data_IF_944615226408
#
_entry.id   IF_944615226408
#
_cell.length_a   1.000
_cell.length_b   1.000
_cell.length_c   1.000
_cell.angle_alpha   90.00
_cell.angle_beta   90.00
_cell.angle_gamma   90.00
#
_symmetry.space_group_name_H-M   'P 1'
#
loop_
_entity.id
_entity.type
_entity.pdbx_description
1 polymer ?
#
# COMPACT_ATOMS: atom_id res chain seq x y z
N UNK A 1 -26.05 -28.87 74.62
CA UNK A 1 -25.03 -28.06 74.52
C UNK A 1 -26.03 -27.40 72.85
N UNK A 2 -26.02 -26.48 72.68
CA UNK A 2 -26.84 -26.08 71.49
C UNK A 2 -26.04 -26.06 69.55
N UNK A 3 -26.62 -26.93 69.37
CA UNK A 3 -26.23 -27.61 67.63
C UNK A 3 -26.81 -26.61 66.87
N UNK A 4 -26.31 -26.04 65.97
CA UNK A 4 -26.81 -25.74 64.97
C UNK A 4 -26.74 -25.87 63.24
N UNK A 5 -27.42 -26.50 62.74
CA UNK A 5 -27.50 -26.64 61.14
C UNK A 5 -26.77 -26.00 60.38
N UNK A 6 -26.41 -25.93 59.36
CA UNK A 6 -25.51 -25.13 58.33
C UNK A 6 -26.38 -24.08 57.82
N UNK A 7 -27.82 -23.79 57.88
CA UNK A 7 -28.87 -23.31 57.66
C UNK A 7 -28.75 -21.89 58.74
N UNK A 8 -28.75 -22.45 60.12
CA UNK A 8 -29.50 -21.56 61.84
C UNK A 8 -27.99 -21.03 61.66
N UNK A 9 -26.58 -21.76 61.40
CA UNK A 9 -25.36 -21.40 61.57
C UNK A 9 -25.01 -19.90 60.64
N UNK A 10 -25.86 -20.08 59.41
CA UNK A 10 -25.67 -19.07 58.44
C UNK A 10 -26.71 -17.80 58.98
N UNK A 11 -27.67 -18.18 59.30
CA UNK A 11 -28.77 -17.07 59.71
C UNK A 11 -27.28 -16.53 61.22
N UNK A 12 -26.95 -17.24 61.77
CA UNK A 12 -26.13 -16.68 63.37
C UNK A 12 -25.08 -15.99 62.68
N UNK A 13 -24.36 -16.43 61.33
CA UNK A 13 -23.44 -15.59 61.08
C UNK A 13 -23.34 -15.02 60.53
N UNK A 14 -24.93 -14.25 59.73
CA UNK A 14 -25.28 -13.03 58.85
C UNK A 14 -24.80 -13.41 57.35
N UNK A 15 -24.39 -14.94 57.31
CA UNK A 15 -23.85 -15.29 56.14
C UNK A 15 -24.65 -16.16 54.96
N UNK A 16 -23.88 -16.55 53.79
CA UNK A 16 -24.81 -17.40 53.41
C UNK A 16 -24.15 -18.93 53.74
N UNK A 17 -25.72 -19.56 53.43
CA UNK A 17 -25.46 -21.30 53.39
C UNK A 17 -23.94 -21.62 52.59
N UNK A 18 -23.98 -21.86 51.51
CA UNK A 18 -22.94 -22.50 50.98
C UNK A 18 -21.57 -21.78 51.26
N UNK A 19 -21.17 -20.56 51.89
CA UNK A 19 -19.56 -20.40 52.98
C UNK A 19 -19.83 -20.93 54.21
N UNK A 20 -20.85 -21.47 54.82
CA UNK A 20 -20.73 -22.05 55.70
C UNK A 20 -20.35 -23.05 55.47
N UNK A 21 -21.32 -23.91 54.79
CA UNK A 21 -20.46 -25.48 54.35
C UNK A 21 -19.32 -25.20 53.77
N UNK A 22 -19.15 -24.41 52.75
CA UNK A 22 -17.11 -24.10 52.59
C UNK A 22 -16.42 -24.26 53.74
N UNK A 23 -16.70 -23.11 54.48
CA UNK A 23 -16.40 -23.26 55.62
C UNK A 23 -15.73 -24.70 56.70
N UNK A 24 -16.99 -24.89 57.26
CA UNK A 24 -16.84 -26.37 57.70
C UNK A 24 -16.17 -27.81 56.99
N UNK A 25 -16.12 -27.61 54.95
CA UNK A 25 -15.74 -28.37 54.07
C UNK A 25 -13.89 -28.14 54.41
N UNK A 26 -13.52 -26.99 54.93
CA UNK A 26 -11.75 -26.69 54.84
C UNK A 26 -11.44 -26.73 56.00
N UNK A 27 -12.18 -27.50 57.55
CA UNK A 27 -11.91 -27.12 58.50
C UNK A 27 -11.86 -26.00 59.34
N UNK A 28 -12.24 -24.99 59.10
CA UNK A 28 -12.18 -23.50 59.60
C UNK A 28 -13.07 -23.39 60.76
N UNK A 29 -14.42 -24.65 60.67
CA UNK A 29 -15.10 -24.38 61.12
C UNK A 29 -15.53 -26.46 61.90
N UNK A 30 -15.10 -26.12 63.28
CA UNK A 30 -15.35 -27.30 63.76
C UNK A 30 -16.56 -28.14 63.76
N UNK A 31 -17.02 -29.07 62.57
CA UNK A 31 -17.99 -29.49 62.86
C UNK A 31 -18.59 -31.29 63.71
N UNK A 32 -19.64 -31.42 64.35
CA UNK A 32 -19.90 -32.16 65.49
C UNK A 32 -19.52 -33.41 64.72
N UNK A 33 -19.12 -34.81 65.27
CA UNK A 33 -19.50 -35.98 64.93
C UNK A 33 -20.52 -36.12 64.47
N UNK A 34 -20.78 -37.07 63.21
CA UNK A 34 -22.26 -36.71 62.17
C UNK A 34 -22.86 -37.88 63.36
N UNK A 35 -23.89 -37.22 63.08
CA UNK A 35 -25.20 -38.68 63.42
C UNK A 35 -26.21 -39.18 62.35
N UNK A 36 -26.69 -40.13 62.59
CA UNK A 36 -26.95 -41.23 61.47
C UNK A 36 -27.67 -40.65 61.01
N UNK A 37 -27.95 -39.37 60.75
CA UNK A 37 -28.84 -38.61 59.19
C UNK A 37 -28.25 -37.69 58.29
N UNK A 38 -27.08 -37.72 58.26
CA UNK A 38 -26.25 -36.97 57.55
C UNK A 38 -25.73 -35.37 57.51
N UNK A 39 -26.49 -35.06 58.47
CA UNK A 39 -26.99 -33.67 59.06
C UNK A 39 -25.63 -32.97 59.27
N UNK A 40 -25.23 -31.65 59.17
CA UNK A 40 -23.99 -31.32 59.58
C UNK A 40 -23.92 -30.35 60.48
N UNK A 41 -24.10 -30.45 61.61
CA UNK A 41 -24.06 -29.71 63.08
C UNK A 41 -22.64 -29.03 63.29
N UNK A 42 -23.22 -28.06 64.25
CA UNK A 42 -21.68 -27.07 64.39
C UNK A 42 -22.32 -26.67 66.08
N UNK A 43 -21.23 -26.98 66.98
CA UNK A 43 -21.54 -26.21 68.40
C UNK A 43 -21.60 -24.81 68.33
N UNK A 44 -22.47 -24.12 69.15
CA UNK A 44 -22.62 -23.04 69.45
C UNK A 44 -21.73 -21.96 69.62
N UNK A 45 -21.03 -22.93 70.69
CA UNK A 45 -19.29 -22.33 71.29
C UNK A 45 -18.46 -21.98 70.32
N UNK A 46 -18.16 -23.07 69.27
CA UNK A 46 -17.74 -22.80 68.04
C UNK A 46 -18.28 -21.62 67.07
N UNK A 47 -19.27 -21.26 67.20
CA UNK A 47 -19.83 -20.63 66.09
C UNK A 47 -19.06 -19.21 67.00
N UNK A 48 -19.55 -18.86 68.26
CA UNK A 48 -19.19 -17.95 68.92
C UNK A 48 -17.56 -17.52 68.71
N UNK A 49 -17.16 -18.33 68.80
CA UNK A 49 -15.59 -18.47 68.82
C UNK A 49 -15.05 -17.74 67.49
N UNK A 50 -15.95 -18.42 66.24
CA UNK A 50 -15.44 -18.10 65.23
C UNK A 50 -15.83 -16.96 64.88
N UNK A 51 -17.19 -16.53 65.43
CA UNK A 51 -17.95 -14.94 65.23
C UNK A 51 -16.47 -13.62 65.95
N UNK A 52 -15.99 -14.06 66.91
CA UNK A 52 -15.33 -13.28 67.77
C UNK A 52 -14.49 -13.21 66.85
N UNK A 53 -13.41 -14.20 66.81
CA UNK A 53 -12.21 -14.47 66.55
C UNK A 53 -11.98 -13.78 64.35
N UNK A 54 -13.47 -13.54 63.87
CA UNK A 54 -13.63 -13.62 62.36
C UNK A 54 -14.34 -12.37 62.47
N UNK A 55 -14.36 -11.64 63.73
CA UNK A 55 -15.61 -10.04 63.86
C UNK A 55 -14.96 -9.71 62.56
N UNK A 56 -13.85 -8.90 61.88
CA UNK A 56 -13.57 -8.10 60.82
C UNK A 56 -14.01 -8.62 59.78
N UNK A 57 -14.29 -10.59 59.26
CA UNK A 57 -14.46 -11.31 58.13
C UNK A 57 -15.37 -10.83 57.94
N UNK A 58 -16.99 -11.30 59.01
CA UNK A 58 -18.02 -11.21 58.95
C UNK A 58 -18.41 -9.85 59.02
N UNK A 59 -18.24 -8.91 59.01
CA UNK A 59 -18.23 -7.50 59.21
C UNK A 59 -18.66 -6.83 57.82
N UNK A 60 -17.58 -7.92 57.32
CA UNK A 60 -17.28 -7.25 55.69
C UNK A 60 -17.96 -8.05 54.97
N UNK A 61 -18.59 -9.34 55.17
CA UNK A 61 -19.42 -10.46 54.49
C UNK A 61 -21.04 -9.66 54.86
N UNK A 62 -21.13 -9.04 56.13
CA UNK A 62 -22.25 -8.40 56.69
C UNK A 62 -22.72 -7.27 55.70
N UNK A 63 -21.74 -6.05 55.43
CA UNK A 63 -21.87 -5.15 55.29
C UNK A 63 -21.41 -4.47 53.82
N UNK A 64 -20.56 -5.41 53.67
CA UNK A 64 -19.52 -5.44 52.01
C UNK A 64 -19.13 -4.73 52.20
N UNK A 65 -18.20 -3.86 50.91
CA UNK A 65 -17.05 -3.10 50.73
C UNK A 65 -17.11 -2.14 51.06
N UNK A 66 -16.08 -2.08 52.35
CA UNK A 66 -16.41 -0.38 53.22
C UNK A 66 -16.23 0.48 51.89
N UNK A 67 -17.17 1.96 52.40
CA UNK A 67 -17.49 3.01 51.36
C UNK A 67 -16.05 3.66 51.00
N UNK A 68 -15.57 3.85 50.16
CA UNK A 68 -14.34 4.31 49.52
C UNK A 68 -13.19 3.65 49.22
N UNK A 69 -13.63 2.48 49.23
CA UNK A 69 -12.89 1.40 48.58
C UNK A 69 -13.08 0.55 47.83
N UNK A 70 -12.36 -0.15 46.68
CA UNK A 70 -12.72 -1.54 45.87
C UNK A 70 -12.19 -2.35 45.88
N UNK A 71 -12.82 -3.63 45.63
CA UNK A 71 -11.63 -4.94 45.69
C UNK A 71 -11.54 -5.59 44.29
N UNK A 72 -9.88 -6.48 44.18
CA UNK A 72 -9.95 -6.49 43.22
C UNK A 72 -11.02 -7.14 42.44
N UNK A 73 -11.97 -7.54 42.55
CA UNK A 73 -13.30 -8.23 41.97
C UNK A 73 -14.04 -7.11 40.98
N UNK A 74 -14.20 -6.20 42.31
CA UNK A 74 -14.99 -4.77 41.82
C UNK A 74 -14.23 -4.29 40.72
N UNK A 75 -12.60 -4.03 40.79
CA UNK A 75 -11.58 -3.50 39.49
C UNK A 75 -11.42 -4.39 38.54
N UNK A 76 -11.30 -5.40 38.65
CA UNK A 76 -11.67 -6.93 37.68
C UNK A 76 -12.65 -6.10 36.74
N UNK A 77 -13.81 -6.32 37.02
CA UNK A 77 -15.10 -5.68 36.25
C UNK A 77 -14.91 -4.33 35.95
N UNK A 78 -14.53 -3.08 36.35
CA UNK A 78 -14.66 -2.38 36.09
C UNK A 78 -13.49 -1.90 35.16
N UNK A 79 -12.55 -2.72 34.89
CA UNK A 79 -11.38 -2.53 33.87
C UNK A 79 -11.42 -3.50 32.84
N UNK A 80 -12.76 -3.86 32.83
CA UNK A 80 -12.86 -5.23 31.65
C UNK A 80 -11.19 -5.82 31.76
N UNK A 81 -11.05 -6.76 32.90
CA UNK A 81 -9.63 -7.43 33.17
C UNK A 81 -9.82 -8.70 34.07
N UNK A 82 -9.02 -9.57 34.16
CA UNK A 82 -8.85 -10.51 34.79
C UNK A 82 -8.33 -9.90 36.44
N UNK A 83 -9.34 -10.78 37.53
CA UNK A 83 -8.68 -10.20 38.74
C UNK A 83 -7.14 -10.68 38.95
N UNK A 84 -6.55 -11.69 38.22
CA UNK A 84 -4.84 -11.51 38.14
C UNK A 84 -4.19 -10.51 37.79
N UNK A 85 -4.86 -10.33 36.61
CA UNK A 85 -4.21 -8.94 36.27
C UNK A 85 -3.93 -7.47 37.32
N UNK A 86 -5.64 -7.31 38.17
CA UNK A 86 -5.49 -6.18 39.22
C UNK A 86 -4.83 -6.81 40.74
N UNK A 87 -4.68 -8.48 40.68
CA UNK A 87 -3.14 -8.73 41.95
C UNK A 87 -1.64 -8.51 41.21
N UNK A 88 -1.63 -8.48 39.49
CA UNK A 88 -0.33 -8.40 39.38
C UNK A 88 -0.08 -6.69 39.53
N UNK A 89 -1.12 -5.96 39.30
CA UNK A 89 -1.12 -4.16 39.70
C UNK A 89 -0.85 -3.50 40.61
N UNK A 90 -1.28 -4.38 41.69
CA UNK A 90 -1.37 -4.09 43.28
C UNK A 90 0.36 -4.54 43.64
N UNK A 91 0.88 -5.49 43.10
CA UNK A 91 2.11 -6.11 43.54
C UNK A 91 2.80 -4.93 42.78
N UNK A 92 2.72 -4.63 41.58
CA UNK A 92 3.61 -3.23 40.99
C UNK A 92 3.53 -2.40 40.98
N UNK A 93 2.68 -1.89 42.48
CA UNK A 93 2.48 -0.87 43.37
C UNK A 93 1.62 0.33 42.60
N UNK A 94 1.17 0.02 41.53
CA UNK A 94 0.21 1.05 40.88
C UNK A 94 -1.01 1.33 41.45
N UNK A 95 -1.34 1.06 42.52
CA UNK A 95 -2.78 1.29 43.42
C UNK A 95 -1.59 1.83 45.18
N UNK A 96 -2.00 3.09 45.34
CA UNK A 96 -1.41 3.39 46.72
C UNK A 96 -2.22 3.15 47.95
N UNK A 97 -1.85 2.94 49.39
CA UNK A 97 -2.42 2.58 50.52
C UNK A 97 -3.18 1.92 50.37
N UNK A 98 -2.69 0.57 49.73
CA UNK A 98 -3.60 -1.33 49.41
C UNK A 98 -3.27 -1.63 50.90
N UNK A 99 -4.75 -1.90 51.34
CA UNK A 99 -5.03 -2.77 52.63
C UNK A 99 -5.37 -4.31 52.42
N UNK A 100 -3.96 -4.85 52.64
CA UNK A 100 -4.93 -6.47 52.99
C UNK A 100 -5.74 -6.47 53.96
N UNK A 101 -6.67 -6.94 53.38
CA UNK A 101 -8.21 -7.00 54.47
C UNK A 101 -7.76 -7.79 55.68
N UNK A 102 -7.04 -8.81 55.56
CA UNK A 102 -6.93 -9.61 57.08
C UNK A 102 -7.90 -10.49 56.99
N UNK A 103 -8.82 -10.53 55.69
CA UNK A 103 -9.69 -11.74 55.60
C UNK A 103 -9.94 -12.64 54.66
N UNK A 104 -9.74 -13.82 55.32
CA UNK A 104 -9.25 -15.34 54.49
C UNK A 104 -11.24 -15.16 54.26
N UNK A 105 -11.89 -15.09 53.01
CA UNK A 105 -12.49 -15.17 52.22
C UNK A 105 -13.06 -16.31 51.30
N UNK A 106 -12.03 -17.17 51.65
CA UNK A 106 -11.56 -18.56 50.91
C UNK A 106 -11.10 -18.46 49.79
N UNK A 107 -10.35 -17.15 49.25
CA UNK A 107 -9.50 -17.54 48.27
C UNK A 107 -7.85 -16.27 48.50
N UNK A 108 -6.48 -16.62 48.99
CA UNK A 108 -5.30 -16.04 49.35
C UNK A 108 -5.49 -14.48 48.99
N UNK A 109 -5.51 -13.35 49.19
CA UNK A 109 -5.68 -12.26 49.15
C UNK A 109 -6.87 -11.41 49.25
N UNK A 110 -7.58 -10.90 49.26
CA UNK A 110 -8.50 -9.73 49.40
C UNK A 110 -7.42 -8.54 50.03
N UNK A 111 -7.78 -7.51 49.10
CA UNK A 111 -7.30 -6.57 49.02
C UNK A 111 -8.05 -5.15 49.04
N UNK A 112 -8.19 -4.39 50.05
CA UNK A 112 -9.16 -3.10 49.63
C UNK A 112 -7.79 -1.92 49.44
N UNK A 113 -8.53 -1.15 48.11
CA UNK A 113 -7.89 -0.67 47.31
C UNK A 113 -8.68 0.74 47.21
N UNK A 114 -8.01 1.60 48.38
CA UNK A 114 -8.89 3.32 47.92
C UNK A 114 -9.23 4.00 46.80
N UNK A 115 -10.16 4.45 46.67
CA UNK A 115 -11.17 4.60 45.85
C UNK A 115 -10.49 6.06 45.26
N UNK A 116 -9.98 6.88 46.33
CA UNK A 116 -9.13 7.56 45.40
C UNK A 116 -7.71 7.37 44.64
N UNK A 117 -6.64 6.35 45.53
CA UNK A 117 -5.83 5.49 43.98
C UNK A 117 -6.69 5.01 42.99
N UNK A 118 -7.79 4.45 42.93
CA UNK A 118 -7.92 3.77 41.82
C UNK A 118 -8.58 5.23 40.92
N UNK A 119 -9.17 6.68 41.38
CA UNK A 119 -9.24 7.37 40.56
C UNK A 119 -7.88 8.46 39.70
N UNK A 120 -7.32 8.42 40.93
CA UNK A 120 -5.99 8.28 40.22
C UNK A 120 -4.99 7.79 39.12
N UNK A 121 -5.62 5.79 39.11
CA UNK A 121 -4.82 5.44 38.37
C UNK A 121 -5.89 5.80 37.32
N UNK A 122 -7.13 5.96 37.04
CA UNK A 122 -7.54 6.42 36.19
C UNK A 122 -7.30 7.20 35.39
N UNK A 123 -6.90 8.43 35.56
CA UNK A 123 -6.69 9.59 35.23
C UNK A 123 -5.03 9.58 34.89
N UNK A 124 -4.43 8.28 35.14
CA UNK A 124 -3.02 7.74 34.30
C UNK A 124 -3.35 6.82 33.16
N UNK A 125 -4.32 6.17 32.86
CA UNK A 125 -4.57 5.32 31.89
C UNK A 125 -5.65 6.31 30.76
N UNK A 126 -6.34 6.81 31.51
CA UNK A 126 -6.93 7.95 30.60
C UNK A 126 -6.37 9.12 29.57
N UNK A 127 -4.86 9.20 30.48
CA UNK A 127 -3.97 10.11 29.97
C UNK A 127 -3.27 9.80 29.03
N UNK A 128 -2.74 8.30 28.91
CA UNK A 128 -2.27 7.45 28.27
C UNK A 128 -3.00 6.82 27.29
N UNK A 129 -4.32 6.94 27.26
CA UNK A 129 -5.36 6.16 26.05
C UNK A 129 -5.15 7.86 25.13
N UNK A 130 -5.18 8.89 25.53
CA UNK A 130 -5.31 10.33 24.86
C UNK A 130 -3.94 10.63 24.51
N UNK A 131 -2.41 10.45 25.00
CA UNK A 131 -2.01 10.86 24.28
C UNK A 131 -1.16 10.25 24.14
N UNK A 132 -0.80 8.40 24.09
CA UNK A 132 0.00 7.85 23.57
C UNK A 132 -0.94 6.99 22.38
N UNK A 133 -0.38 5.87 21.68
CA UNK A 133 -0.65 5.01 20.69
C UNK A 133 0.14 3.84 21.04
N UNK A 134 -0.36 2.33 20.79
CA UNK A 134 0.47 1.15 20.95
C UNK A 134 1.19 0.61 19.54
N UNK A 135 1.92 0.13 19.89
CA UNK A 135 2.82 0.00 18.75
C UNK A 135 1.66 -0.55 17.64
N UNK A 136 0.70 -1.24 17.44
CA UNK A 136 -0.57 -1.39 16.54
C UNK A 136 -0.86 -0.36 15.64
N UNK A 137 -1.41 0.27 16.50
CA UNK A 137 -1.94 1.76 16.22
C UNK A 137 -1.08 2.61 14.84
N UNK A 138 0.27 2.86 15.61
CA UNK A 138 1.28 3.27 15.38
C UNK A 138 1.70 2.91 14.26
N UNK A 139 1.88 1.44 13.70
CA UNK A 139 2.11 0.74 12.28
C UNK A 139 1.16 1.08 11.28
N UNK A 140 -0.44 1.31 11.40
CA UNK A 140 -1.83 1.37 11.59
C UNK A 140 -1.81 2.96 10.81
N UNK A 141 -1.45 3.61 11.51
CA UNK A 141 -1.66 5.10 11.14
C UNK A 141 0.00 5.54 10.53
N UNK A 142 1.23 5.00 10.58
CA UNK A 142 2.03 5.31 9.68
C UNK A 142 1.77 4.28 8.25
N UNK A 143 0.50 3.61 8.03
CA UNK A 143 0.56 2.71 7.29
C UNK A 143 2.07 2.16 6.58
N UNK A 144 2.98 1.52 7.41
CA UNK A 144 3.39 0.34 7.49
C UNK A 144 3.58 -0.75 8.00
N UNK A 145 4.57 -1.80 7.39
CA UNK A 145 4.59 -3.12 7.89
C UNK A 145 5.08 -2.84 9.68
N UNK A 146 5.18 -4.48 10.12
CA UNK A 146 5.79 -3.98 11.43
C UNK A 146 7.43 -4.32 11.06
N UNK A 147 7.99 -4.77 9.85
CA UNK A 147 9.18 -5.01 9.85
C UNK A 147 10.03 -3.90 9.34
N UNK A 148 8.56 -2.69 8.79
CA UNK A 148 9.92 -1.80 8.35
C UNK A 148 9.58 -0.20 9.81
N UNK A 149 9.05 -0.87 10.44
CA UNK A 149 8.60 -0.31 11.56
C UNK A 149 9.92 -0.48 13.05
N UNK A 150 10.55 -1.65 12.30
CA UNK A 150 11.56 -2.04 13.65
C UNK A 150 13.06 -1.75 12.71
N UNK A 151 13.21 -1.54 11.44
CA UNK A 151 14.51 -1.40 10.93
C UNK A 151 14.09 0.33 11.21
N UNK A 152 13.39 1.45 11.07
CA UNK A 152 14.00 2.42 11.21
C UNK A 152 13.73 2.63 12.51
N UNK A 153 13.16 2.04 13.84
CA UNK A 153 13.83 2.56 15.18
C UNK A 153 14.90 1.48 14.99
N UNK A 154 15.35 0.20 14.55
CA UNK A 154 17.24 0.17 14.96
C UNK A 154 17.93 0.89 14.02
N UNK A 155 17.58 1.13 13.12
CA UNK A 155 18.47 2.61 12.30
C UNK A 155 18.15 4.68 12.96
N UNK A 156 17.29 4.28 13.92
CA UNK A 156 17.31 5.48 14.74
C UNK A 156 16.55 6.36 13.98
N UNK A 157 15.87 6.38 12.98
CA UNK A 157 14.98 7.19 12.35
C UNK A 157 13.77 7.53 13.10
N UNK A 158 13.30 6.35 13.91
CA UNK A 158 11.93 6.19 14.41
C UNK A 158 12.27 6.30 15.66
N UNK A 159 12.97 7.51 16.79
CA UNK A 159 13.29 7.77 18.07
C UNK A 159 12.42 8.54 18.67
N UNK A 160 11.30 8.21 18.81
CA UNK A 160 10.15 8.35 19.48
C UNK A 160 10.20 8.00 20.82
N UNK A 161 10.05 8.93 21.43
CA UNK A 161 9.96 8.66 23.59
C UNK A 161 8.89 7.75 23.40
N UNK A 162 9.35 6.28 24.15
CA UNK A 162 8.29 5.60 24.64
C UNK A 162 8.44 5.41 26.45
N UNK A 163 7.20 4.93 26.49
CA UNK A 163 6.69 4.68 27.91
C UNK A 163 6.46 3.13 28.04
N UNK A 164 6.26 2.53 29.08
CA UNK A 164 6.46 0.43 29.06
C UNK A 164 4.71 1.03 29.82
N UNK A 165 3.83 0.77 29.61
CA UNK A 165 2.30 -0.13 29.91
C UNK A 165 2.20 -1.24 29.31
N UNK A 166 1.90 -1.98 30.97
CA UNK A 166 1.03 -3.56 30.30
C UNK A 166 2.05 -4.40 29.44
N UNK A 167 3.51 -4.26 29.56
CA UNK A 167 4.09 -5.14 29.38
C UNK A 167 4.56 -4.71 27.71
N UNK A 168 3.42 -3.76 27.43
CA UNK A 168 3.93 -3.18 25.99
C UNK A 168 4.55 -1.55 25.82
N UNK A 169 5.45 -1.34 24.81
CA UNK A 169 5.54 0.00 24.43
C UNK A 169 4.43 0.50 23.76
N UNK A 170 4.58 2.04 24.33
CA UNK A 170 3.30 2.71 23.98
C UNK A 170 3.78 4.31 23.72
N UNK A 171 3.77 5.05 22.68
CA UNK A 171 4.16 5.99 21.87
C UNK A 171 3.32 7.17 21.73
N UNK A 172 4.06 8.43 21.94
CA UNK A 172 3.65 9.51 22.16
C UNK A 172 2.70 10.07 20.39
N UNK A 173 1.73 10.05 20.71
CA UNK A 173 0.56 10.60 19.77
C UNK A 173 1.29 12.06 18.64
N UNK A 174 1.55 12.90 19.61
CA UNK A 174 1.92 14.05 18.57
C UNK A 174 3.20 13.80 18.25
N UNK A 175 4.45 13.14 18.98
CA UNK A 175 5.21 12.43 17.63
C UNK A 175 5.23 11.83 16.64
N UNK A 176 4.74 10.70 16.98
CA UNK A 176 3.99 9.67 15.61
C UNK A 176 3.55 10.66 14.39
N UNK A 177 2.48 11.64 14.88
CA UNK A 177 2.09 12.76 13.72
C UNK A 177 2.76 13.29 13.27
N UNK A 178 3.89 14.03 13.91
CA UNK A 178 4.97 15.01 13.27
C UNK A 178 5.54 14.16 12.38
N UNK A 179 6.29 12.85 13.11
CA UNK A 179 6.32 11.69 11.89
C UNK A 179 5.96 10.90 10.78
N UNK A 180 5.03 11.29 10.65
CA UNK A 180 3.92 11.23 9.70
C UNK A 180 4.02 12.44 8.61
N UNK A 181 3.91 13.58 9.19
CA UNK A 181 3.45 14.94 8.48
C UNK A 181 5.16 14.66 7.55
N UNK A 182 6.36 14.17 8.47
CA UNK A 182 7.52 14.09 7.59
C UNK A 182 7.46 12.96 6.26
N UNK A 183 6.74 12.14 6.42
CA UNK A 183 7.00 11.14 5.61
C UNK A 183 5.71 11.78 4.60
N UNK A 184 4.64 12.52 4.78
CA UNK A 184 4.48 12.88 3.78
C UNK A 184 4.72 14.25 2.76
N UNK A 185 5.30 14.83 3.38
CA UNK A 185 6.62 16.16 3.14
C UNK A 185 7.81 15.42 1.93
N UNK A 186 8.29 14.28 2.58
CA UNK A 186 9.36 13.23 1.68
C UNK A 186 8.71 12.83 0.35
N UNK A 187 7.50 11.92 0.71
CA UNK A 187 6.36 11.86 -0.59
C UNK A 187 6.76 12.82 -1.75
N UNK A 188 6.44 14.22 -1.43
CA UNK A 188 6.67 15.38 -2.21
C UNK A 188 8.09 15.99 -2.66
N UNK A 189 8.84 15.26 -2.27
CA UNK A 189 10.64 15.76 -2.42
C UNK A 189 11.04 14.92 -3.79
N UNK A 190 12.01 15.52 -4.53
CA UNK A 190 12.67 14.93 -5.84
C UNK A 190 13.45 14.02 -5.20
N UNK A 191 14.43 13.51 -5.51
CA UNK A 191 15.53 12.47 -5.27
C UNK A 191 16.57 13.28 -6.58
N UNK A 192 17.87 13.14 -6.14
CA UNK A 192 18.87 13.27 -6.92
C UNK A 192 18.89 13.10 -8.36
N UNK A 193 18.39 11.48 -8.58
CA UNK A 193 18.06 10.93 -9.78
C UNK A 193 17.17 11.42 -10.31
N UNK A 194 15.57 11.93 -9.73
CA UNK A 194 14.82 12.36 -10.23
C UNK A 194 15.22 13.91 -11.22
N UNK A 195 16.11 14.49 -9.86
CA UNK A 195 16.63 16.16 -10.29
C UNK A 195 17.53 16.09 -11.96
N UNK A 196 18.78 14.87 -11.31
CA UNK A 196 19.60 14.48 -12.78
C UNK A 196 18.19 14.46 -14.08
N UNK A 197 17.58 14.11 -13.88
CA UNK A 197 16.79 13.48 -15.35
C UNK A 197 15.97 15.04 -15.45
N UNK A 198 15.41 15.31 -14.68
CA UNK A 198 14.50 16.63 -14.86
C UNK A 198 15.67 17.94 -15.52
N UNK A 199 16.92 18.14 -14.97
CA UNK A 199 17.42 18.97 -15.51
C UNK A 199 18.65 18.82 -16.54
N UNK A 200 18.89 17.83 -16.91
CA UNK A 200 19.48 17.23 -18.06
C UNK A 200 20.91 17.02 -17.50
N UNK A 201 21.74 16.91 -16.17
CA UNK A 201 23.16 16.99 -15.98
C UNK A 201 22.80 15.66 -14.68
N UNK A 202 24.42 15.33 -15.22
CA UNK A 202 24.96 14.27 -14.31
C UNK A 202 24.09 14.25 -12.35
N UNK A 203 24.12 13.17 -12.12
CA UNK A 203 24.00 13.23 -10.54
C UNK A 203 25.13 14.14 -9.95
N UNK A 204 26.14 13.75 -9.79
CA UNK A 204 27.22 13.84 -8.85
C UNK A 204 27.57 15.92 -9.33
N UNK A 205 27.22 16.19 -10.85
CA UNK A 205 26.65 17.68 -10.66
C UNK A 205 25.19 18.34 -9.87
N UNK A 206 24.26 17.75 -9.41
CA UNK A 206 23.47 18.04 -9.27
C UNK A 206 23.77 17.76 -7.53
N UNK A 207 24.79 17.11 -7.00
CA UNK A 207 25.57 17.04 -5.46
C UNK A 207 25.83 18.59 -5.50
N UNK A 208 26.94 18.92 -6.82
CA UNK A 208 27.79 19.94 -6.26
C UNK A 208 27.02 21.00 -7.10
N UNK A 209 25.47 21.33 -7.21
CA UNK A 209 25.41 22.35 -6.94
C UNK A 209 24.47 22.71 -5.95
N UNK A 210 23.40 21.49 -5.24
CA UNK A 210 22.59 21.21 -4.23
C UNK A 210 23.61 21.28 -3.17
N UNK A 211 24.15 22.26 -2.32
CA UNK A 211 24.79 22.38 -1.39
C UNK A 211 24.10 21.27 0.12
N UNK A 212 24.66 20.71 0.78
CA UNK A 212 24.28 19.98 1.56
C UNK A 212 22.99 20.36 2.36
N UNK A 213 23.21 21.52 2.99
CA UNK A 213 21.65 22.46 3.28
C UNK A 213 20.49 22.45 2.67
N UNK A 214 20.39 22.00 1.55
CA UNK A 214 19.40 21.75 0.78
C UNK A 214 18.59 20.49 0.37
N UNK A 215 19.33 19.58 0.71
CA UNK A 215 19.60 17.75 0.68
C UNK A 215 19.41 17.12 2.05
N UNK A 216 17.74 16.94 1.73
CA UNK A 216 17.42 15.60 2.97
C UNK A 216 18.00 14.65 3.05
N UNK A 217 18.14 13.38 4.16
CA UNK A 217 18.01 12.05 3.96
C UNK A 217 16.82 11.69 3.94
N UNK A 218 16.33 10.65 3.20
CA UNK A 218 15.32 10.45 3.08
C UNK A 218 14.93 9.43 4.22
N UNK A 219 13.71 9.28 5.15
CA UNK A 219 14.08 8.45 6.07
C UNK A 219 13.14 6.93 5.64
N UNK A 220 12.93 6.83 4.40
CA UNK A 220 12.84 5.50 3.53
C UNK A 220 14.12 4.86 2.99
N UNK A 221 14.93 5.48 2.80
CA UNK A 221 16.47 4.83 1.62
C UNK A 221 17.21 6.09 2.15
N UNK A 222 18.60 5.24 2.03
CA UNK A 222 19.58 6.41 1.71
C UNK A 222 19.90 7.42 0.98
N UNK A 223 18.89 7.63 0.19
CA UNK A 223 19.00 8.96 -0.96
C UNK A 223 19.13 10.33 -0.46
N UNK A 224 19.32 10.81 -0.67
CA UNK A 224 19.09 12.79 -1.05
C UNK A 224 18.22 13.00 -1.66
N UNK A 225 17.39 13.99 -0.87
CA UNK A 225 16.14 14.44 -1.48
C UNK A 225 15.85 16.24 -1.36
N UNK A 226 15.51 16.97 -2.26
CA UNK A 226 15.22 17.97 -2.24
C UNK A 226 13.85 18.51 -2.52
N UNK A 227 13.37 19.45 -1.42
CA UNK A 227 11.62 19.78 -1.89
C UNK A 227 11.75 20.53 -3.20
N UNK A 228 10.61 20.73 -3.55
CA UNK A 228 10.17 21.09 -4.37
C UNK A 228 10.36 23.21 -4.69
N UNK A 229 10.19 23.51 -3.31
CA UNK A 229 10.55 25.04 -2.75
C UNK A 229 11.93 25.50 -3.18
N UNK A 230 12.57 24.42 -2.31
CA UNK A 230 13.86 24.63 -2.53
C UNK A 230 14.65 24.67 -3.69
N UNK A 231 14.55 23.53 -4.53
CA UNK A 231 14.49 23.35 -6.58
C UNK A 231 14.08 24.40 -7.18
N UNK A 232 12.42 25.17 -7.09
CA UNK A 232 12.09 26.37 -7.38
C UNK A 232 13.11 27.72 -6.82
N UNK A 233 13.21 27.91 -5.91
CA UNK A 233 14.37 28.77 -4.95
C UNK A 233 15.89 28.62 -5.93
N UNK A 234 16.26 27.49 -5.93
CA UNK A 234 17.85 27.22 -6.49
C UNK A 234 17.87 28.18 -8.21
N UNK A 235 16.41 27.60 -8.74
CA UNK A 235 15.89 27.49 -10.36
C UNK A 235 16.19 29.12 -10.48
N UNK A 236 15.79 30.07 -9.40
CA UNK A 236 15.18 31.38 -9.19
C UNK A 236 16.93 32.20 -9.17
N UNK A 237 17.43 31.75 -8.47
CA UNK A 237 18.46 31.75 -8.02
C UNK A 237 19.89 32.15 -9.23
N UNK A 238 19.50 30.86 -9.51
CA UNK A 238 20.43 30.11 -11.11
C UNK A 238 20.15 31.08 -12.52
N UNK A 239 18.70 31.48 -12.68
CA UNK A 239 18.10 32.10 -13.97
C UNK A 239 18.14 30.70 -14.82
N UNK A 240 17.45 29.87 -14.05
CA UNK A 240 17.14 28.33 -14.76
C UNK A 240 15.84 27.58 -14.88
N UNK A 241 15.12 29.04 -14.10
CA UNK A 241 13.87 29.06 -14.20
C UNK A 241 12.85 28.65 -16.23
N UNK A 242 13.83 28.46 -16.73
CA UNK A 242 13.40 27.95 -18.12
C UNK A 242 14.70 26.89 -18.58
N UNK A 243 14.36 25.68 -18.30
CA UNK A 243 15.78 25.22 -18.19
C UNK A 243 15.59 24.43 -20.38
N UNK A 244 14.38 24.99 -21.06
CA UNK A 244 14.09 24.56 -22.03
C UNK A 244 14.75 26.17 -23.00
N UNK A 245 15.26 27.08 -22.23
CA UNK A 245 15.80 28.36 -23.07
C UNK A 245 17.50 28.63 -23.17
N UNK A 246 17.82 27.64 -22.26
CA UNK A 246 19.48 27.58 -22.75
C UNK A 246 19.93 26.86 -23.66
N UNK A 247 19.63 25.69 -23.92
CA UNK A 247 19.71 24.70 -25.74
C UNK A 247 19.64 25.72 -26.67
N UNK A 248 18.81 26.59 -26.87
CA UNK A 248 18.40 27.66 -27.56
C UNK A 248 19.35 28.68 -28.48
N UNK A 249 20.66 28.90 -27.72
CA UNK A 249 21.59 29.53 -27.88
C UNK A 249 22.70 29.28 -28.98
N UNK A 250 22.62 27.74 -29.05
CA UNK A 250 23.47 27.18 -30.42
C UNK A 250 22.81 27.53 -31.58
N UNK A 251 22.86 28.61 -32.67
CA UNK A 251 22.40 29.46 -33.93
C UNK A 251 22.53 27.86 -34.65
N UNK A 252 21.65 27.23 -35.41
CA UNK A 252 21.65 26.20 -35.88
C UNK A 252 22.07 26.53 -37.50
N UNK A 253 23.13 25.50 -37.52
CA UNK A 253 23.98 25.90 -39.16
C UNK A 253 22.44 26.11 -40.38
N UNK A 254 22.63 27.13 -41.21
CA UNK A 254 22.14 27.23 -41.95
C UNK A 254 22.07 25.87 -42.94
N UNK A 255 20.61 25.05 -43.10
CA UNK A 255 20.39 24.56 -44.22
C UNK A 255 20.61 23.19 -42.99
N UNK A 256 20.38 23.26 -41.98
CA UNK A 256 19.78 22.38 -40.85
C UNK A 256 18.63 22.55 -40.32
N UNK A 257 18.05 21.22 -39.77
CA UNK A 257 17.07 21.11 -39.06
C UNK A 257 17.56 20.48 -37.59
N UNK A 258 17.42 20.71 -36.39
CA UNK A 258 17.48 20.46 -35.18
C UNK A 258 15.66 19.36 -35.10
N UNK A 259 16.26 18.45 -34.11
CA UNK A 259 15.31 17.52 -33.83
C UNK A 259 14.04 18.14 -33.32
N UNK A 260 13.64 19.25 -32.58
CA UNK A 260 12.80 19.83 -32.23
C UNK A 260 11.92 21.15 -33.78
N UNK A 261 12.73 22.06 -34.37
CA UNK A 261 12.32 22.16 -35.42
C UNK A 261 11.63 21.49 -36.66
N UNK A 262 12.69 20.32 -36.79
CA UNK A 262 11.79 19.36 -37.71
C UNK A 262 10.81 18.93 -36.55
N UNK A 263 10.24 18.30 -35.83
CA UNK A 263 9.34 18.04 -35.26
C UNK A 263 7.69 18.70 -35.28
N UNK A 264 8.29 20.44 -35.64
CA UNK A 264 7.16 21.59 -35.04
C UNK A 264 7.20 21.40 -37.29
N UNK A 265 7.79 21.17 -37.63
CA UNK A 265 7.96 21.13 -39.03
C UNK A 265 6.88 20.18 -39.44
N UNK A 266 7.27 18.88 -38.78
CA UNK A 266 5.98 17.31 -39.63
C UNK A 266 4.99 17.46 -38.61
N UNK A 267 4.43 18.23 -37.37
CA UNK A 267 3.41 18.42 -36.72
C UNK A 267 3.87 17.20 -35.43
N UNK A 268 4.65 16.70 -35.19
CA UNK A 268 5.16 15.73 -34.59
C UNK A 268 5.77 15.75 -33.07
N UNK A 269 5.78 14.98 -32.10
CA UNK A 269 6.62 15.40 -31.15
C UNK A 269 8.00 15.04 -31.20
N UNK A 270 8.86 15.76 -30.82
CA UNK A 270 10.60 15.38 -30.71
C UNK A 270 10.77 14.22 -30.62
N UNK A 271 9.93 13.77 -29.31
CA UNK A 271 10.41 11.51 -29.71
C UNK A 271 10.41 11.01 -30.76
N UNK A 272 9.60 11.10 -31.27
CA UNK A 272 9.09 10.63 -32.68
C UNK A 272 10.17 10.75 -33.80
N UNK A 273 10.28 12.00 -33.94
CA UNK A 273 11.23 12.58 -34.60
C UNK A 273 13.36 11.90 -34.55
N UNK A 274 12.94 11.82 -33.20
CA UNK A 274 14.48 10.92 -32.81
C UNK A 274 14.56 9.60 -32.83
N UNK A 275 13.31 9.02 -32.95
CA UNK A 275 12.39 7.54 -33.64
C UNK A 275 13.00 7.10 -35.48
N UNK A 276 12.48 8.23 -35.98
CA UNK A 276 12.87 8.52 -37.34
C UNK A 276 14.39 8.68 -37.77
N UNK A 277 15.08 9.41 -36.64
CA UNK A 277 16.27 9.68 -37.31
C UNK A 277 17.00 7.99 -37.06
N UNK A 278 16.37 6.78 -35.61
CA UNK A 278 17.10 5.23 -35.43
C UNK A 278 16.98 4.90 -36.47
N UNK A 279 15.87 4.71 -37.06
CA UNK A 279 15.01 4.00 -38.27
C UNK A 279 16.25 4.83 -39.35
N UNK A 280 16.75 5.44 -39.58
CA UNK A 280 17.90 5.68 -40.50
C UNK A 280 16.94 6.76 -41.92
N UNK A 281 15.65 6.88 -41.38
CA UNK A 281 14.59 8.43 -42.24
C UNK A 281 15.61 9.29 -43.28
N UNK A 282 16.49 9.84 -42.43
CA UNK A 282 17.50 10.97 -42.88
C UNK A 282 18.80 10.60 -42.75
N UNK A 283 19.60 10.91 -43.66
CA UNK A 283 20.59 11.10 -44.24
C UNK A 283 21.74 12.32 -43.63
N UNK A 284 22.82 11.63 -43.16
CA UNK A 284 24.21 12.71 -42.75
C UNK A 284 23.57 13.87 -41.53
N UNK A 285 22.52 12.69 -40.56
CA UNK A 285 22.25 13.15 -39.35
C UNK A 285 23.85 13.47 -38.58
N UNK A 286 23.82 14.55 -38.04
CA UNK A 286 24.70 14.25 -36.61
C UNK A 286 24.52 14.73 -35.40
N UNK A 287 24.81 14.11 -34.69
CA UNK A 287 24.62 14.08 -33.03
C UNK A 287 24.90 15.35 -32.16
N UNK A 288 24.17 15.82 -31.91
CA UNK A 288 24.55 17.23 -30.79
C UNK A 288 24.58 17.32 -29.28
N UNK A 289 25.56 16.83 -28.25
CA UNK A 289 25.22 16.92 -26.93
C UNK A 289 25.41 15.48 -26.42
N UNK A 290 25.52 15.29 -24.89
CA UNK A 290 25.84 14.47 -24.38
C UNK A 290 25.59 12.51 -25.20
N UNK A 291 26.21 11.54 -24.90
CA UNK A 291 25.36 10.61 -25.51
C UNK A 291 24.95 9.43 -25.23
N UNK A 292 23.40 10.19 -24.17
CA UNK A 292 23.06 9.64 -23.74
C UNK A 292 21.71 10.12 -22.52
N UNK A 293 20.56 10.28 -23.87
CA UNK A 293 19.63 11.07 -22.46
C UNK A 293 17.80 11.32 -23.95
N UNK A 294 16.77 11.17 -23.19
CA UNK A 294 15.76 11.60 -24.13
C UNK A 294 15.74 13.27 -24.57
N UNK A 295 16.99 13.66 -24.46
CA UNK A 295 17.28 15.25 -25.09
C UNK A 295 18.15 15.36 -25.89
N UNK A 296 18.91 13.76 -26.59
CA UNK A 296 19.67 14.12 -27.51
C UNK A 296 18.76 15.06 -29.04
N UNK A 297 19.96 16.26 -28.98
CA UNK A 297 19.87 16.91 -29.93
C UNK A 297 20.21 16.47 -31.31
N UNK A 298 19.50 16.42 -32.55
CA UNK A 298 20.41 16.20 -33.99
C UNK A 298 20.14 17.05 -34.19
N UNK A 299 21.06 17.37 -35.60
CA UNK A 299 21.33 18.27 -36.67
C UNK A 299 21.09 17.21 -38.17
N UNK A 300 19.72 17.68 -38.63
CA UNK A 300 19.13 16.98 -39.70
C UNK A 300 19.65 17.73 -41.09
N UNK A 301 20.17 17.49 -41.81
CA UNK A 301 20.65 18.57 -42.94
C UNK A 301 19.04 18.66 -43.67
N UNK A 302 18.55 19.93 -44.18
CA UNK A 302 17.67 20.17 -45.24
C UNK A 302 17.18 19.52 -46.48
N UNK A 303 18.32 19.27 -47.06
CA UNK A 303 18.20 18.40 -48.18
C UNK A 303 17.45 17.14 -47.89
N UNK A 304 17.78 16.18 -46.84
CA UNK A 304 17.73 14.94 -46.43
C UNK A 304 15.87 15.38 -45.92
N UNK A 305 15.37 15.78 -45.03
CA UNK A 305 14.23 16.62 -44.92
C UNK A 305 13.63 16.73 -46.55
N UNK A 306 14.10 16.92 -47.59
CA UNK A 306 13.38 17.20 -48.53
C UNK A 306 13.59 15.78 -49.03
N UNK A 307 14.21 14.90 -49.60
CA UNK A 307 14.49 13.53 -49.81
C UNK A 307 13.56 12.94 -49.37
N UNK A 308 13.20 12.60 -48.01
CA UNK A 308 12.33 12.25 -47.60
C UNK A 308 10.82 12.52 -47.54
N UNK A 309 10.52 13.56 -47.76
CA UNK A 309 9.21 13.89 -48.34
C UNK A 309 8.88 14.15 -49.23
N UNK A 310 10.21 14.38 -50.34
CA UNK A 310 9.54 13.71 -51.85
C UNK A 310 8.96 12.06 -51.33
N UNK A 311 9.79 11.36 -50.67
CA UNK A 311 9.88 9.92 -50.65
C UNK A 311 8.10 9.17 -50.46
N UNK A 312 8.13 10.33 -49.11
CA UNK A 312 6.24 10.12 -48.26
C UNK A 312 5.08 10.41 -49.57
N UNK A 313 5.57 11.55 -50.10
CA UNK A 313 4.59 12.06 -51.75
C UNK A 313 4.73 11.32 -52.45
N UNK A 314 5.90 10.38 -52.70
CA UNK A 314 5.86 9.34 -53.72
C UNK A 314 4.75 8.07 -53.60
N UNK A 315 5.29 7.99 -52.22
CA UNK A 315 4.73 6.79 -51.54
C UNK A 315 3.18 6.76 -51.43
N UNK A 316 2.85 8.25 -51.14
CA UNK A 316 1.11 8.51 -50.77
C UNK A 316 0.57 8.43 -52.32
N UNK A 317 1.29 8.73 -53.53
CA UNK A 317 0.74 8.88 -55.22
C UNK A 317 0.75 7.54 -55.33
N UNK A 318 1.44 6.83 -55.51
CA UNK A 318 1.62 5.31 -56.24
C UNK A 318 1.59 4.25 -55.59
N UNK A 319 1.58 3.99 -54.36
CA UNK A 319 1.04 3.01 -53.29
C UNK A 319 0.07 2.69 -52.33
N UNK A 320 -0.44 1.64 -52.16
CA UNK A 320 -2.15 1.98 -51.46
C UNK A 320 -1.23 0.75 -49.71
N UNK A 321 -1.68 0.86 -48.81
CA UNK A 321 -2.00 0.40 -48.04
C UNK A 321 -2.32 -1.22 -48.06
N UNK A 322 -1.58 -2.54 -47.79
CA UNK A 322 -2.16 -3.75 -47.61
C UNK A 322 -4.06 -3.62 -47.23
N UNK A 323 -4.45 -3.09 -46.23
CA UNK A 323 -5.70 -2.76 -45.94
C UNK A 323 -6.47 -2.38 -47.06
N UNK A 324 -6.34 -1.28 -47.83
CA UNK A 324 -7.07 -0.91 -49.09
C UNK A 324 -6.36 -1.87 -50.35
N UNK A 325 -5.76 -2.48 -50.08
CA UNK A 325 -5.72 -3.48 -51.46
C UNK A 325 -6.00 -4.64 -50.88
N UNK A 326 -6.73 -5.24 -49.76
CA UNK A 326 -7.40 -6.04 -49.32
C UNK A 326 -8.87 -6.15 -49.92
N UNK A 327 -9.22 -4.62 -49.57
CA UNK A 327 -10.71 -4.24 -49.97
C UNK A 327 -11.00 -4.08 -51.64
N UNK A 328 -9.89 -3.67 -52.12
CA UNK A 328 -9.80 -3.57 -53.81
C UNK A 328 -9.77 -4.49 -54.43
N UNK A 329 -9.07 -6.03 -53.94
CA UNK A 329 -8.97 -6.65 -54.55
C UNK A 329 -10.40 -7.92 -54.66
N UNK A 330 -11.09 -7.83 -52.96
CA UNK A 330 -12.01 -8.98 -52.33
C UNK A 330 -11.22 -9.66 -51.50
N UNK A 331 -10.17 -10.03 -51.30
CA UNK A 331 -9.52 -10.86 -50.73
C UNK A 331 -8.98 -11.10 -49.17
N UNK A 332 -8.49 -11.89 -48.29
CA UNK A 332 -7.95 -11.33 -47.05
C UNK A 332 -6.74 -11.05 -46.90
N UNK A 333 -6.49 -10.26 -46.17
CA UNK A 333 -4.88 -9.87 -45.64
C UNK A 333 -3.87 -10.78 -45.67
N UNK A 334 -4.52 -11.88 -45.49
CA UNK A 334 -3.63 -13.36 -45.57
C UNK A 334 -3.28 -13.41 -47.18
N UNK A 335 -4.03 -13.79 -47.92
CA UNK A 335 -3.78 -13.91 -49.20
C UNK A 335 -2.49 -13.07 -49.80
N UNK A 336 -2.86 -11.47 -49.78
CA UNK A 336 -1.75 -10.56 -50.29
C UNK A 336 -0.58 -10.81 -49.22
N UNK A 337 -0.21 -11.29 -48.36
CA UNK A 337 0.87 -11.14 -47.61
C UNK A 337 1.39 -12.96 -48.34
N UNK A 338 0.52 -13.83 -48.72
CA UNK A 338 1.09 -14.94 -49.47
C UNK A 338 1.97 -14.48 -50.96
N UNK A 339 0.87 -13.56 -51.64
CA UNK A 339 1.25 -12.73 -52.86
C UNK A 339 2.46 -12.07 -52.79
N UNK A 340 2.88 -11.33 -51.70
CA UNK A 340 3.91 -10.50 -51.81
C UNK A 340 5.40 -11.90 -51.54
N UNK A 341 5.25 -12.51 -50.25
CA UNK A 341 6.16 -13.47 -49.89
C UNK A 341 6.43 -14.55 -51.33
N UNK A 342 5.68 -14.72 -52.20
CA UNK A 342 5.97 -15.64 -53.28
C UNK A 342 5.91 -14.41 -54.82
N UNK A 343 6.27 -13.76 -54.62
CA UNK A 343 6.75 -12.61 -55.60
C UNK A 343 5.24 -12.30 -56.83
N UNK A 344 4.17 -12.99 -56.62
CA UNK A 344 3.19 -12.45 -57.34
C UNK A 344 2.77 -10.95 -57.34
N UNK A 345 3.00 -10.21 -56.12
CA UNK A 345 3.08 -8.99 -55.74
C UNK A 345 4.59 -8.78 -55.39
N UNK A 346 5.48 -7.83 -56.87
CA UNK A 346 6.69 -7.58 -56.53
C UNK A 346 7.09 -6.23 -56.34
N UNK A 347 6.50 -5.43 -56.76
CA UNK A 347 6.39 -3.83 -56.64
C UNK A 347 6.02 -3.66 -55.20
N UNK A 348 6.11 -4.19 -54.16
CA UNK A 348 5.82 -3.70 -52.69
C UNK A 348 6.94 -3.30 -51.89
N UNK A 349 6.73 -2.35 -51.38
CA UNK A 349 7.70 -1.42 -50.57
C UNK A 349 7.10 -1.81 -48.81
N UNK A 350 8.15 -2.27 -48.12
CA UNK A 350 7.80 -2.68 -46.51
C UNK A 350 8.58 -1.69 -45.70
N UNK A 351 7.60 -0.21 -45.40
CA UNK A 351 7.80 0.88 -44.70
C UNK A 351 6.98 1.31 -43.21
N UNK A 352 8.10 1.22 -42.32
CA UNK A 352 7.29 1.33 -40.69
C UNK A 352 6.50 -0.21 -40.64
N UNK A 353 6.92 -0.97 -40.68
CA UNK A 353 6.87 -2.38 -40.60
C UNK A 353 5.12 -3.19 -41.36
N UNK A 354 4.53 -1.76 -42.32
CA UNK A 354 3.73 -1.80 -43.07
C UNK A 354 3.71 -1.99 -44.77
N UNK A 355 3.10 -3.18 -45.38
CA UNK A 355 3.67 -2.79 -46.62
C UNK A 355 2.32 -2.05 -47.45
N UNK A 356 3.25 -1.53 -48.46
CA UNK A 356 2.24 -0.50 -49.71
C UNK A 356 2.81 -1.22 -50.80
N UNK A 357 1.74 -1.25 -51.38
CA UNK A 357 1.62 -2.03 -52.80
C UNK A 357 1.15 -0.99 -53.90
N UNK A 358 2.25 -1.52 -54.99
CA UNK A 358 1.98 -0.31 -56.61
C UNK A 358 0.55 -0.35 -56.82
N UNK A 359 0.18 0.76 -56.84
CA UNK A 359 -1.34 0.68 -57.03
C UNK A 359 -1.78 0.17 -58.66
N UNK A 360 -0.83 0.10 -59.73
CA UNK A 360 -1.26 0.07 -61.07
C UNK A 360 -1.05 -1.32 -60.76
N UNK A 361 0.19 -2.17 -60.17
CA UNK A 361 0.18 -4.06 -59.80
C UNK A 361 -0.99 -4.19 -59.35
N UNK A 362 -1.75 -3.72 -58.74
CA UNK A 362 -2.89 -3.88 -57.87
C UNK A 362 -4.39 -4.29 -58.61
N UNK A 363 -4.14 -3.29 -59.97
CA UNK A 363 -5.51 -2.78 -60.50
C UNK A 363 -5.49 -4.09 -61.93
N UNK A 364 -3.97 -4.54 -62.25
CA UNK A 364 -3.75 -5.40 -63.39
C UNK A 364 -4.19 -6.94 -62.53
N UNK A 365 -3.94 -6.88 -61.07
CA UNK A 365 -4.19 -8.33 -60.22
C UNK A 365 -5.81 -8.55 -60.47
N UNK A 366 -6.24 -7.05 -60.21
CA UNK A 366 -8.03 -7.07 -60.13
C UNK A 366 -8.78 -7.41 -61.42
N UNK A 367 -7.92 -6.88 -62.69
CA UNK A 367 -8.70 -6.96 -63.75
C UNK A 367 -8.40 -8.88 -64.19
N UNK A 368 -7.24 -8.99 -63.91
CA UNK A 368 -7.16 -11.02 -63.99
C UNK A 368 -7.92 -11.66 -63.01
N UNK A 369 -8.68 -10.91 -62.01
CA UNK A 369 -9.57 -11.93 -61.13
C UNK A 369 -10.60 -11.80 -61.76
N UNK A 370 -10.86 -10.68 -61.95
CA UNK A 370 -12.42 -10.24 -62.88
C UNK A 370 -12.36 -11.21 -63.83
N UNK A 371 -11.18 -11.20 -64.83
CA UNK A 371 -11.10 -11.81 -66.38
C UNK A 371 -11.77 -13.85 -66.13
N UNK A 372 -10.76 -14.19 -64.38
CA UNK A 372 -11.14 -15.56 -64.25
C UNK A 372 -12.74 -15.70 -63.91
N UNK A 373 -13.09 -14.40 -62.82
CA UNK A 373 -14.21 -15.37 -62.63
C UNK A 373 -15.47 -15.02 -63.62
N UNK A 374 -14.99 -14.29 -64.86
CA UNK A 374 -16.27 -14.66 -65.34
C UNK A 374 -16.32 -15.70 -66.79
N UNK A 375 -14.84 -16.75 -66.94
CA UNK A 375 -14.32 -17.82 -67.26
C UNK A 375 -15.05 -18.88 -66.42
N UNK A 376 -14.97 -18.78 -65.47
CA UNK A 376 -15.22 -19.51 -64.43
C UNK A 376 -16.98 -19.71 -64.41
N UNK A 377 -17.86 -18.95 -64.72
CA UNK A 377 -19.34 -18.48 -64.71
C UNK A 377 -19.43 -19.01 -65.52
N UNK A 378 -18.82 -18.60 -67.49
CA UNK A 378 -19.39 -18.93 -68.56
C UNK A 378 -18.88 -20.49 -68.78
N UNK A 379 -18.21 -21.43 -67.88
CA UNK A 379 -18.03 -22.91 -67.57
C UNK A 379 -19.10 -23.31 -66.86
N UNK A 380 -19.32 -22.93 -65.58
CA UNK A 380 -20.36 -23.36 -64.89
C UNK A 380 -21.61 -23.35 -65.84
N UNK A 381 -22.41 -22.19 -66.39
CA UNK A 381 -22.97 -22.20 -67.45
C UNK A 381 -23.20 -23.18 -68.75
N UNK A 382 -22.03 -23.25 -69.26
CA UNK A 382 -22.15 -24.51 -70.31
C UNK A 382 -22.44 -25.67 -69.60
N UNK A 383 -21.41 -26.25 -68.63
CA UNK A 383 -21.79 -27.65 -68.07
C UNK A 383 -23.03 -27.77 -67.73
N UNK A 384 -23.77 -26.73 -67.26
CA UNK A 384 -25.04 -26.80 -66.48
C UNK A 384 -26.22 -27.55 -67.85
N UNK A 385 -25.74 -26.65 -68.89
CA UNK A 385 -26.70 -26.96 -70.13
C UNK A 385 -26.48 -28.17 -70.94
N UNK A 386 -25.05 -28.43 -70.84
CA UNK A 386 -24.97 -30.26 -71.64
C UNK A 386 -25.44 -31.23 -70.28
N UNK A 387 -25.81 -30.65 -69.24
CA UNK A 387 -26.41 -32.00 -68.32
C UNK A 387 -27.76 -31.95 -68.44
N UNK A 388 -28.60 -30.66 -68.67
CA UNK A 388 -29.61 -30.31 -69.12
C UNK A 388 -30.10 -30.95 -70.38
N UNK A 389 -29.21 -31.33 -71.63
CA UNK A 389 -29.51 -31.89 -73.11
C UNK A 389 -29.33 -33.43 -72.79
N UNK A 390 -28.33 -34.00 -71.52
CA UNK A 390 -28.55 -35.08 -71.79
C UNK A 390 -29.60 -36.03 -70.86
N UNK A 391 -30.07 -35.01 -70.00
CA UNK A 391 -31.75 -35.51 -69.33
C UNK A 391 -32.47 -35.52 -70.20
N UNK A 392 -32.64 -34.45 -71.46
CA UNK A 392 -33.70 -34.52 -72.76
C UNK A 392 -33.49 -35.42 -73.50
N UNK A 393 -32.08 -36.15 -73.79
CA UNK A 393 -32.41 -37.14 -74.75
C UNK A 393 -32.49 -38.64 -74.09
N UNK A 394 -32.43 -38.27 -72.83
CA UNK A 394 -32.91 -40.06 -71.55
C UNK A 394 -34.28 -40.20 -71.74
N UNK A 395 -35.64 -39.36 -72.14
CA UNK A 395 -36.52 -39.09 -71.92
C UNK A 395 -37.44 -39.52 -73.19
#
# INVERSE_FOLDING_TARGET
>A
MDRFTIKEAAKYLGVSEEKVYYWAKIKRLKICPTTKYKTILINKSELDDFKFSNSKELSFLVNGVPDGYYTADMLADKFDVQRDTINLWIRQNRFKDVKKSGVPLGSPGYYLIPEKSVLKYEKQVENIKNNYLMLKEVIEFLDISEHTFYQWRKKGYFSAPTIEWHDSLVFSKSYVITFKNKLVEEKQMLSIGHLSKQLGISKEKVLDLMKDEYLQKSIKSEDLLLSKENLERFLEQHDWSHPNNQIEKTPIPKGYFNTRTLADYFKEEPIEISRWIRQGRFTGVKKIGPSSGPTTTFLIPESSVREYEKFINDLNQNYIKVEEAKDILGVSRSTIGNWINNKKISRGIKWLKTWYLDITEIEEIREELLSQKEEDISLEFSSKEEKKEKKRKEK
#
